data_IF_635679876418
#
_entry.id   IF_635679876418
#
_cell.length_a   1.000
_cell.length_b   1.000
_cell.length_c   1.000
_cell.angle_alpha   90.00
_cell.angle_beta   90.00
_cell.angle_gamma   90.00
#
_symmetry.space_group_name_H-M   'P 1'
#
loop_
_entity.id
_entity.type
_entity.pdbx_description
1 polymer ?
#
# COMPACT_ATOMS: atom_id res chain seq x y z
N UNK A 1 15.63 28.98 8.69
CA UNK A 1 16.08 27.90 8.10
C UNK A 1 15.59 26.91 7.87
N UNK A 2 15.05 26.31 6.29
CA UNK A 2 14.21 25.62 5.76
C UNK A 2 15.26 24.11 5.84
N UNK A 3 14.32 23.28 6.57
CA UNK A 3 14.77 21.76 6.74
C UNK A 3 14.10 20.96 5.53
N UNK A 4 14.23 20.54 4.27
CA UNK A 4 13.48 19.75 4.01
C UNK A 4 13.67 18.66 4.59
N UNK A 5 11.99 18.48 4.49
CA UNK A 5 11.14 16.85 5.23
C UNK A 5 10.52 16.35 3.94
N UNK A 6 11.24 15.34 3.69
CA UNK A 6 11.37 14.29 2.92
C UNK A 6 9.58 14.38 2.27
N UNK A 7 9.94 14.77 0.97
CA UNK A 7 8.77 15.34 -0.39
C UNK A 7 8.13 13.60 -1.01
N UNK A 8 8.17 12.46 -0.42
CA UNK A 8 7.90 11.24 -0.64
C UNK A 8 6.63 10.85 0.02
N UNK A 9 5.38 11.30 -0.42
CA UNK A 9 4.59 10.93 -0.36
C UNK A 9 3.84 9.21 -0.84
N UNK A 10 3.33 8.46 -0.23
CA UNK A 10 4.11 7.23 -0.46
C UNK A 10 2.89 6.48 -1.93
N UNK A 11 3.44 6.17 -2.77
CA UNK A 11 3.44 6.28 -4.45
C UNK A 11 3.02 4.78 -5.14
N UNK A 12 1.74 4.21 -4.82
CA UNK A 12 1.64 2.81 -4.96
C UNK A 12 0.95 2.63 -6.47
N UNK A 13 1.12 3.88 -7.46
CA UNK A 13 0.70 3.47 -8.92
C UNK A 13 0.83 2.62 -9.65
N UNK A 14 2.43 2.00 -9.08
CA UNK A 14 2.61 0.18 -9.76
C UNK A 14 1.61 -1.05 -9.27
N UNK A 15 1.68 -0.82 -7.72
CA UNK A 15 0.86 -1.62 -7.74
C UNK A 15 -0.88 -1.30 -7.51
N UNK A 16 -1.47 -0.31 -7.82
CA UNK A 16 -3.05 -0.12 -7.63
C UNK A 16 -2.97 -0.19 -9.69
N UNK A 17 -1.93 -0.19 -10.52
CA UNK A 17 -2.21 -0.82 -12.15
C UNK A 17 -2.13 -2.07 -12.10
N UNK A 18 -1.40 -2.89 -11.33
CA UNK A 18 -1.31 -4.36 -11.42
C UNK A 18 -2.64 -4.69 -10.76
N UNK A 19 -3.48 -4.18 -9.61
CA UNK A 19 -4.47 -5.03 -9.00
C UNK A 19 -5.57 -4.58 -9.85
N UNK A 20 -5.30 -3.24 -10.68
CA UNK A 20 -6.24 -2.76 -11.83
C UNK A 20 -7.02 -3.86 -13.15
N UNK A 21 -5.56 -3.92 -13.34
CA UNK A 21 -5.30 -4.94 -14.93
C UNK A 21 -6.01 -6.90 -14.49
N UNK A 22 -5.52 -6.87 -13.13
CA UNK A 22 -5.85 -8.58 -12.19
C UNK A 22 -7.75 -8.38 -12.19
N UNK A 23 -8.08 -7.14 -11.83
CA UNK A 23 -9.72 -6.89 -11.78
C UNK A 23 -9.90 -7.41 -13.06
N UNK A 24 -10.18 -6.63 -14.00
CA UNK A 24 -10.06 -7.20 -15.33
C UNK A 24 -10.19 -8.58 -15.81
N UNK A 25 -9.31 -8.83 -15.44
CA UNK A 25 -9.12 -11.00 -15.67
C UNK A 25 -10.57 -11.94 -15.48
N UNK A 26 -11.00 -12.13 -16.86
CA UNK A 26 -12.60 -12.81 -16.75
C UNK A 26 -12.38 -14.43 -15.91
N UNK A 27 -11.52 -14.85 -14.98
CA UNK A 27 -11.27 -15.51 -14.25
C UNK A 27 -11.63 -15.42 -12.79
N UNK A 28 -11.51 -14.50 -11.98
CA UNK A 28 -11.32 -13.41 -10.80
C UNK A 28 -13.27 -14.77 -10.05
N UNK A 29 -12.89 -15.35 -8.81
CA UNK A 29 -13.68 -15.55 -8.11
C UNK A 29 -14.59 -14.04 -7.66
N UNK A 30 -15.96 -14.56 -7.00
CA UNK A 30 -16.04 -12.89 -6.12
C UNK A 30 -15.52 -12.42 -5.46
N UNK A 31 -14.93 -13.67 -4.60
CA UNK A 31 -14.27 -13.78 -3.14
C UNK A 31 -12.29 -12.85 -3.56
N UNK A 32 -12.08 -13.40 -4.85
CA UNK A 32 -11.06 -12.80 -5.04
C UNK A 32 -11.06 -11.28 -5.21
N UNK A 33 -12.44 -10.97 -6.42
CA UNK A 33 -12.76 -9.66 -6.96
C UNK A 33 -12.43 -9.04 -5.74
N UNK A 34 -13.40 -9.08 -4.60
CA UNK A 34 -13.82 -8.56 -3.26
C UNK A 34 -12.29 -8.34 -2.62
N UNK A 35 -11.41 -9.21 -2.86
CA UNK A 35 -10.05 -8.81 -1.94
C UNK A 35 -9.55 -8.12 -2.64
N UNK A 36 -9.37 -7.82 -3.74
CA UNK A 36 -8.49 -7.32 -4.49
C UNK A 36 -9.02 -5.66 -4.46
N UNK A 37 -10.20 -5.35 -4.63
CA UNK A 37 -10.78 -4.10 -4.51
C UNK A 37 -10.73 -3.80 -2.74
N UNK A 38 -10.61 -4.63 -1.97
CA UNK A 38 -10.07 -4.26 -0.56
C UNK A 38 -8.83 -3.49 -0.39
N UNK A 39 -7.73 -4.37 -0.98
CA UNK A 39 -6.09 -4.30 -1.45
C UNK A 39 -6.39 -2.79 -2.12
N UNK A 40 -7.08 -2.45 -3.17
CA UNK A 40 -7.07 -1.34 -3.75
C UNK A 40 -7.25 -0.18 -3.19
N UNK A 41 -8.76 -0.03 -1.83
CA UNK A 41 -8.86 0.49 -0.93
C UNK A 41 -8.19 1.28 0.02
N UNK A 42 -7.04 -0.03 0.32
CA UNK A 42 -6.23 -0.06 1.08
C UNK A 42 -4.95 1.10 0.77
N UNK A 43 -4.44 0.80 -0.18
CA UNK A 43 -3.67 1.12 -0.75
C UNK A 43 -3.92 3.17 -1.11
N UNK A 44 -4.79 3.15 -1.39
CA UNK A 44 -5.50 4.89 -1.73
C UNK A 44 -5.59 5.18 -0.73
N UNK A 45 -6.29 4.74 0.52
CA UNK A 45 -6.19 4.66 1.98
C UNK A 45 -4.59 5.07 2.45
N UNK A 46 -3.90 4.60 1.92
CA UNK A 46 -2.12 4.96 2.63
C UNK A 46 -1.95 6.31 1.91
N UNK A 47 -2.03 5.81 0.42
CA UNK A 47 -1.13 7.50 -0.24
C UNK A 47 -2.53 8.51 0.00
N UNK A 48 -3.16 8.70 0.71
CA UNK A 48 -3.94 9.99 1.40
C UNK A 48 -3.67 10.05 3.15
N UNK A 49 -3.00 9.14 3.58
CA UNK A 49 -2.39 9.40 4.75
C UNK A 49 -3.51 9.24 5.87
N UNK A 50 -4.33 7.92 5.44
CA UNK A 50 -5.66 7.89 6.04
C UNK A 50 -5.84 6.67 6.90
N UNK A 51 -4.76 5.84 6.55
CA UNK A 51 -4.37 4.30 6.92
C UNK A 51 -3.00 3.59 7.33
N UNK A 52 -2.79 3.26 8.07
CA UNK A 52 -0.93 3.01 8.24
C UNK A 52 -0.89 1.44 7.66
N UNK A 53 -0.53 1.08 6.51
CA UNK A 53 0.28 -0.12 6.47
C UNK A 53 1.09 -0.63 6.80
N UNK A 54 2.02 -0.02 7.06
CA UNK A 54 3.46 -0.05 7.60
C UNK A 54 3.53 -1.17 9.20
N UNK A 55 2.72 -1.02 9.89
CA UNK A 55 2.43 -1.60 11.51
C UNK A 55 1.20 -2.46 11.19
N UNK A 56 0.67 -3.11 9.86
CA UNK A 56 -0.40 -3.85 10.02
C UNK A 56 -0.33 -4.96 9.41
N UNK A 57 0.99 -6.17 9.64
CA UNK A 57 1.11 -7.80 8.98
C UNK A 57 0.23 -8.29 8.46
N UNK A 58 -1.47 -7.97 8.29
CA UNK A 58 -2.67 -8.43 7.88
C UNK A 58 -2.91 -7.77 6.22
N UNK A 59 -2.64 -6.50 7.07
CA UNK A 59 -2.58 -5.61 5.50
C UNK A 59 -1.52 -5.91 4.66
N UNK A 60 -0.23 -6.27 4.82
CA UNK A 60 0.69 -6.26 4.14
C UNK A 60 0.65 -7.74 3.76
N UNK A 61 -0.20 -8.61 4.74
CA UNK A 61 -0.33 -10.00 3.86
C UNK A 61 -1.16 -10.28 2.41
N UNK A 62 -2.30 -9.80 2.92
CA UNK A 62 -3.62 -8.76 1.61
C UNK A 62 -2.94 -7.98 0.63
N UNK A 63 -1.94 -7.48 0.70
CA UNK A 63 -1.67 -7.05 -0.35
C UNK A 63 -0.63 -7.90 -0.96
N UNK A 64 0.56 -8.57 -0.59
CA UNK A 64 1.27 -9.35 -0.90
C UNK A 64 0.47 -10.79 -1.73
N UNK A 65 -0.55 -10.92 -1.03
CA UNK A 65 -1.26 -12.21 -1.73
C UNK A 65 -2.40 -11.72 -3.24
N UNK A 66 -2.89 -10.49 -3.54
CA UNK A 66 -3.24 -9.70 -4.24
C UNK A 66 -2.33 -9.28 -5.27
N UNK A 67 -1.42 -9.28 -5.00
CA UNK A 67 -0.17 -8.74 -5.71
C UNK A 67 0.50 -9.71 -6.57
N UNK A 68 0.31 -11.41 -5.78
CA UNK A 68 1.13 -12.18 -6.01
C UNK A 68 2.88 -11.92 -6.10
N UNK A 69 2.88 -10.82 -5.33
CA UNK A 69 4.22 -10.82 -5.21
C UNK A 69 4.52 -10.66 -3.82
N UNK A 70 5.79 -10.63 -2.70
CA UNK A 70 5.83 -9.48 -1.76
C UNK A 70 5.74 -8.24 -1.87
N UNK A 71 4.89 -7.52 -0.70
CA UNK A 71 4.58 -6.47 -0.31
C UNK A 71 5.13 -5.92 0.58
N UNK A 72 6.47 -4.72 0.24
CA UNK A 72 7.22 -3.95 0.63
C UNK A 72 7.14 -2.78 1.32
N UNK A 73 6.83 -2.67 2.44
CA UNK A 73 6.25 -1.45 2.80
C UNK A 73 8.12 -0.43 3.42
N UNK A 74 7.94 0.50 2.62
CA UNK A 74 8.66 1.36 2.78
C UNK A 74 8.91 1.75 3.94
N UNK A 75 9.89 1.29 4.46
CA UNK A 75 10.69 1.77 6.16
C UNK A 75 11.38 1.91 6.08
N UNK A 76 11.98 3.43 6.26
CA UNK A 76 13.66 4.09 6.23
C UNK A 76 14.28 3.33 7.68
N UNK A 77 14.55 2.18 7.93
CA UNK A 77 15.44 1.55 9.09
C UNK A 77 16.64 2.32 9.74
N UNK A 78 16.77 3.85 8.37
CA UNK A 78 18.11 4.46 8.69
C UNK A 78 17.80 5.50 9.84
N UNK A 79 16.24 6.12 9.76
CA UNK A 79 15.73 7.35 10.72
C UNK A 79 14.55 6.88 11.51
N UNK A 80 14.40 5.30 11.88
CA UNK A 80 13.60 4.50 13.36
C UNK A 80 12.32 5.43 12.21
N UNK A 81 12.12 5.87 11.61
CA UNK A 81 10.88 6.74 10.86
C UNK A 81 10.31 6.39 9.41
N UNK A 82 8.97 5.90 9.51
CA UNK A 82 8.55 5.22 8.40
C UNK A 82 8.18 6.26 7.59
N UNK A 83 8.79 6.47 6.24
CA UNK A 83 8.49 7.22 5.30
C UNK A 83 7.40 7.44 4.76
N UNK A 84 6.48 6.57 5.25
CA UNK A 84 5.04 6.65 5.31
C UNK A 84 4.16 7.57 5.64
N UNK A 85 5.26 8.65 6.88
CA UNK A 85 4.46 9.53 7.49
C UNK A 85 3.74 9.18 9.15
N UNK A 86 4.01 7.55 9.36
CA UNK A 86 3.22 6.61 10.01
C UNK A 86 3.06 7.30 11.23
N UNK A 87 3.97 8.62 11.62
CA UNK A 87 4.22 8.95 12.94
C UNK A 87 3.76 10.20 13.42
N UNK A 88 2.76 10.76 12.55
CA UNK A 88 2.55 12.20 12.71
C UNK A 88 0.60 12.20 12.84
N UNK A 89 0.50 11.94 14.14
CA UNK A 89 -0.64 12.23 14.71
C UNK A 89 -0.32 13.55 15.87
#
# INVERSE_FOLDING_TARGET
>A
MHRDRHDHEPDHTAELTKLRARLYAPELSALEAAAMLAAVELLRAHEQGRFEICDNSYCISLLSLCLGTPFEAVHDEALDECSCCCHHA
#
